data_IF_533981007399
#
_entry.id   IF_533981007399
#
_cell.length_a   1.000
_cell.length_b   1.000
_cell.length_c   1.000
_cell.angle_alpha   90.00
_cell.angle_beta   90.00
_cell.angle_gamma   90.00
#
_symmetry.space_group_name_H-M   'P 1'
#
loop_
_entity.id
_entity.type
_entity.pdbx_description
1 polymer ?
#
# COMPACT_ATOMS: atom_id res chain seq x y z
N UNK A 1 -19.37 -13.03 -20.33
CA UNK A 1 -20.31 -12.60 -19.92
C UNK A 1 -19.69 -13.14 -18.13
N UNK A 2 -19.19 -11.96 -17.77
CA UNK A 2 -18.74 -11.77 -16.54
C UNK A 2 -19.40 -12.30 -15.10
N UNK A 3 -19.97 -13.06 -14.58
CA UNK A 3 -20.88 -12.98 -13.13
C UNK A 3 -20.27 -12.23 -11.80
N UNK A 4 -21.09 -11.07 -11.87
CA UNK A 4 -20.36 -10.01 -10.62
C UNK A 4 -20.81 -10.19 -9.25
N UNK A 5 -20.14 -11.36 -8.59
CA UNK A 5 -20.57 -11.69 -7.77
C UNK A 5 -19.70 -12.48 -6.15
N UNK A 6 -19.24 -10.93 -6.42
CA UNK A 6 -17.96 -10.76 -5.07
C UNK A 6 -18.62 -9.34 -4.28
N UNK A 7 -19.73 -8.53 -4.63
CA UNK A 7 -19.53 -7.61 -4.09
C UNK A 7 -20.70 -7.16 -2.71
N UNK A 8 -21.40 -8.26 -2.39
CA UNK A 8 -22.26 -8.43 -1.58
C UNK A 8 -22.21 -8.44 -0.14
N UNK A 9 -20.68 -8.54 0.30
CA UNK A 9 -20.12 -9.12 1.78
C UNK A 9 -19.99 -7.76 2.88
N UNK A 10 -19.84 -6.55 2.28
CA UNK A 10 -19.53 -5.33 2.98
C UNK A 10 -21.04 -4.22 3.18
N UNK A 11 -22.04 -4.56 2.68
CA UNK A 11 -22.98 -3.62 2.45
C UNK A 11 -24.08 -4.13 3.71
N UNK A 12 -23.79 -5.48 4.83
CA UNK A 12 -24.91 -6.01 5.38
C UNK A 12 -24.80 -5.99 6.77
N UNK A 13 -23.59 -5.12 7.51
CA UNK A 13 -23.38 -4.89 8.37
C UNK A 13 -23.76 -3.07 8.79
N UNK A 14 -23.96 -2.09 7.58
CA UNK A 14 -24.72 -1.85 8.03
C UNK A 14 -26.65 -0.76 8.36
N UNK A 15 -27.12 -2.16 8.99
CA UNK A 15 -28.14 -1.92 9.02
C UNK A 15 -28.40 -2.48 10.67
N UNK A 16 -28.48 -2.43 11.61
CA UNK A 16 -28.71 -2.29 13.09
C UNK A 16 -28.13 -1.31 13.61
N UNK A 17 -29.38 -0.20 13.97
CA UNK A 17 -29.02 1.27 14.63
C UNK A 17 -28.09 0.86 16.37
N UNK A 18 -26.77 0.96 16.09
CA UNK A 18 -26.02 1.13 17.06
C UNK A 18 -26.39 2.21 18.27
N UNK A 19 -27.11 1.71 19.54
CA UNK A 19 -27.01 2.63 20.40
C UNK A 19 -25.57 3.72 20.86
N UNK A 20 -25.16 3.78 20.01
CA UNK A 20 -23.71 4.52 20.04
C UNK A 20 -23.64 6.16 19.47
N UNK A 21 -25.07 6.78 19.53
CA UNK A 21 -25.11 8.21 19.06
C UNK A 21 -25.06 9.62 20.54
N UNK A 22 -24.56 9.23 21.36
CA UNK A 22 -24.02 10.41 22.95
C UNK A 22 -22.38 10.05 22.97
N UNK A 23 -22.13 10.82 22.34
CA UNK A 23 -20.38 11.46 22.82
C UNK A 23 -19.32 11.03 22.17
N UNK A 24 -19.50 10.43 20.83
CA UNK A 24 -18.14 10.63 19.68
C UNK A 24 -18.09 11.71 18.98
N UNK A 25 -18.69 13.13 19.16
CA UNK A 25 -18.41 13.60 18.09
C UNK A 25 -17.16 14.55 18.91
N UNK A 26 -16.85 14.29 20.26
CA UNK A 26 -15.78 15.10 21.17
C UNK A 26 -14.47 14.38 20.97
N UNK A 27 -15.01 13.17 20.77
CA UNK A 27 -14.13 11.42 21.21
C UNK A 27 -12.68 11.61 19.46
N UNK A 28 -11.70 12.45 20.57
CA UNK A 28 -10.15 12.09 19.29
C UNK A 28 -9.35 11.39 19.88
N UNK A 29 -9.22 10.18 19.34
CA UNK A 29 -7.94 9.14 19.92
C UNK A 29 -6.62 9.89 19.07
N UNK A 30 -5.37 10.27 19.80
CA UNK A 30 -4.40 10.42 19.12
C UNK A 30 -3.66 9.28 18.07
N UNK A 31 -4.15 9.36 16.66
CA UNK A 31 -3.67 8.62 15.85
C UNK A 31 -3.17 9.01 14.61
N UNK A 32 -1.96 8.77 14.21
CA UNK A 32 -2.01 8.72 12.77
C UNK A 32 -2.24 8.26 11.43
N UNK A 33 -3.02 6.87 11.74
CA UNK A 33 -3.53 5.76 11.26
C UNK A 33 -2.96 4.26 11.26
N UNK A 34 -3.76 3.90 10.25
CA UNK A 34 -2.58 2.33 10.07
C UNK A 34 -1.75 2.07 9.30
N UNK A 35 -1.01 1.33 9.49
CA UNK A 35 0.11 0.93 8.61
C UNK A 35 0.31 1.58 7.06
N UNK A 36 -0.40 0.86 6.48
CA UNK A 36 -0.82 1.18 4.92
C UNK A 36 -1.69 1.33 4.08
N UNK A 37 -3.28 1.58 5.01
CA UNK A 37 -4.48 2.24 4.77
C UNK A 37 -4.50 3.58 5.16
N UNK A 38 -4.71 4.39 4.14
CA UNK A 38 -4.80 5.91 4.58
C UNK A 38 -6.32 6.50 5.04
N UNK A 39 -5.68 7.11 5.99
CA UNK A 39 -6.71 7.74 7.02
C UNK A 39 -7.28 9.20 6.32
N UNK A 40 -8.40 9.80 6.29
CA UNK A 40 -9.30 9.96 5.56
C UNK A 40 -8.46 12.07 6.09
N UNK A 41 -8.33 11.63 7.80
CA UNK A 41 -8.27 13.53 8.25
C UNK A 41 -7.01 13.99 7.29
N UNK A 42 -6.56 15.08 7.35
CA UNK A 42 -5.24 15.71 6.49
C UNK A 42 -5.07 16.23 8.02
N UNK A 43 -3.77 16.95 7.63
CA UNK A 43 -2.62 17.71 8.42
C UNK A 43 -3.38 19.09 8.80
N UNK A 44 -3.03 19.59 9.79
CA UNK A 44 -4.04 20.97 10.09
C UNK A 44 -3.01 21.79 9.41
N UNK A 45 -3.06 23.09 9.40
CA UNK A 45 -2.01 23.85 8.60
C UNK A 45 -1.13 24.27 8.91
N UNK A 46 -0.05 23.69 8.48
CA UNK A 46 1.46 24.59 8.98
C UNK A 46 1.62 23.16 9.87
N UNK A 47 1.29 22.08 10.12
CA UNK A 47 1.47 21.34 10.50
C UNK A 47 2.94 20.11 9.70
N UNK A 48 3.69 19.73 10.10
CA UNK A 48 4.09 18.64 9.73
C UNK A 48 3.93 17.61 10.45
N UNK A 49 4.25 15.99 9.37
CA UNK A 49 4.83 14.66 10.29
C UNK A 49 5.82 14.23 9.06
N UNK A 50 6.59 13.44 9.73
CA UNK A 50 7.85 12.91 9.30
C UNK A 50 7.52 11.32 9.54
N UNK A 51 7.27 10.29 9.25
CA UNK A 51 6.82 9.05 8.98
C UNK A 51 7.93 8.08 8.26
N UNK A 52 9.51 7.82 9.32
CA UNK A 52 10.26 6.43 8.88
C UNK A 52 9.77 4.98 8.63
N UNK A 53 9.51 4.36 7.44
CA UNK A 53 9.28 3.01 7.74
C UNK A 53 10.34 2.06 7.51
N UNK A 54 10.34 1.04 8.52
CA UNK A 54 11.42 0.04 8.04
C UNK A 54 10.33 -1.14 7.54
N UNK A 55 10.30 -1.87 6.75
CA UNK A 55 9.75 -3.08 6.15
C UNK A 55 10.75 -4.53 5.84
N UNK A 56 10.28 -5.33 5.95
CA UNK A 56 11.29 -6.17 5.91
C UNK A 56 10.76 -7.47 5.39
N UNK A 57 10.49 -8.21 3.90
CA UNK A 57 9.47 -9.03 3.45
C UNK A 57 10.89 -10.21 3.32
N UNK A 58 9.94 -11.69 3.12
CA UNK A 58 10.26 -12.63 2.88
C UNK A 58 9.33 -13.23 1.73
N UNK A 59 9.49 -13.34 0.50
CA UNK A 59 8.94 -14.45 -0.07
C UNK A 59 9.07 -16.00 0.31
N UNK A 60 8.22 -16.71 0.00
CA UNK A 60 7.87 -18.27 0.50
C UNK A 60 7.39 -18.73 -0.15
N UNK A 61 6.80 -17.85 -1.66
CA UNK A 61 6.27 -18.52 -2.94
C UNK A 61 5.51 -17.98 -3.62
N UNK A 62 5.33 -18.25 -4.39
CA UNK A 62 3.93 -16.93 -5.55
C UNK A 62 2.77 -17.68 -5.40
N UNK A 63 1.89 -16.76 -5.99
CA UNK A 63 0.49 -17.28 -6.12
C UNK A 63 0.19 -17.25 -7.81
N UNK A 64 0.17 -18.54 -8.66
CA UNK A 64 0.27 -18.49 -10.41
C UNK A 64 -0.98 -17.81 -10.69
N UNK A 65 -1.15 -18.05 -12.13
CA UNK A 65 -2.47 -16.87 -12.59
C UNK A 65 -3.54 -17.88 -12.44
N UNK A 66 -3.75 -18.83 -11.67
CA UNK A 66 -5.04 -20.04 -11.50
C UNK A 66 -5.31 -18.98 -9.91
N UNK A 67 -4.48 -18.46 -9.36
CA UNK A 67 -4.16 -18.08 -7.96
C UNK A 67 -3.94 -19.34 -6.83
N UNK A 68 -3.30 -20.34 -7.44
CA UNK A 68 -2.74 -21.61 -6.64
C UNK A 68 -1.16 -21.12 -6.38
N UNK A 69 -0.84 -21.33 -4.86
CA UNK A 69 -0.23 -21.11 -4.36
C UNK A 69 1.28 -22.22 -4.37
N UNK A 70 2.33 -21.74 -5.30
CA UNK A 70 3.55 -22.41 -5.65
C UNK A 70 4.61 -22.08 -4.44
N UNK A 71 5.04 -22.76 -3.82
CA UNK A 71 6.05 -22.71 -2.65
C UNK A 71 7.61 -22.66 -3.66
N UNK A 72 8.37 -21.48 -3.32
CA UNK A 72 10.03 -21.48 -3.49
C UNK A 72 10.54 -23.02 -3.53
N UNK A 73 11.66 -23.07 -4.38
CA UNK A 73 12.04 -24.31 -4.36
C UNK A 73 13.07 -24.83 -3.69
N UNK A 74 13.92 -25.93 -3.27
CA UNK A 74 14.42 -26.20 -2.17
C UNK A 74 15.53 -25.29 -2.58
N UNK A 75 16.60 -23.88 -1.37
CA UNK A 75 17.04 -23.43 -1.47
C UNK A 75 17.16 -22.33 -2.48
N UNK A 76 15.71 -22.15 -3.00
CA UNK A 76 15.71 -20.66 -3.48
C UNK A 76 15.22 -19.85 -2.36
N UNK A 77 15.67 -18.65 -2.59
CA UNK A 77 15.21 -17.41 -1.68
C UNK A 77 15.43 -16.15 -2.07
N UNK A 78 14.17 -15.54 -1.49
CA UNK A 78 13.92 -14.05 -1.86
C UNK A 78 13.38 -13.19 -0.55
N UNK A 79 14.21 -11.99 -0.39
CA UNK A 79 13.77 -11.07 0.43
C UNK A 79 14.13 -9.84 -0.31
N UNK A 80 13.70 -8.90 0.75
CA UNK A 80 13.95 -7.06 0.49
C UNK A 80 13.85 -6.66 1.58
N UNK A 81 14.73 -5.74 2.10
CA UNK A 81 14.96 -4.61 3.19
C UNK A 81 14.35 -3.32 3.07
N UNK A 82 13.11 -2.66 2.86
CA UNK A 82 12.62 -1.61 2.38
C UNK A 82 12.94 -0.49 3.68
N UNK A 83 13.35 0.62 3.22
CA UNK A 83 13.15 1.82 4.11
C UNK A 83 12.08 2.76 3.60
N UNK A 84 11.38 3.50 3.85
CA UNK A 84 10.81 4.77 3.18
C UNK A 84 10.87 5.49 4.34
N UNK A 85 10.39 7.13 3.50
CA UNK A 85 10.11 8.26 4.41
C UNK A 85 8.97 8.82 4.11
N UNK A 86 8.26 8.98 4.31
CA UNK A 86 7.02 9.66 4.17
C UNK A 86 6.45 11.28 4.86
N UNK A 87 6.51 12.14 4.20
CA UNK A 87 6.44 13.67 4.70
C UNK A 87 5.11 13.76 4.52
N UNK A 88 4.54 14.50 5.48
CA UNK A 88 3.10 15.17 5.21
C UNK A 88 2.83 17.02 5.83
N UNK A 89 2.63 17.37 4.90
CA UNK A 89 2.51 18.67 5.17
C UNK A 89 0.86 19.55 5.04
N UNK A 90 0.30 20.31 5.96
CA UNK A 90 -1.15 20.96 6.13
C UNK A 90 -0.49 22.22 5.42
N UNK A 91 -0.96 22.72 4.22
CA UNK A 91 -0.98 23.63 3.72
C UNK A 91 -2.29 24.53 4.11
N UNK A 92 -3.59 23.88 4.48
CA UNK A 92 -4.86 24.31 5.10
C UNK A 92 -5.04 23.34 6.11
N UNK A 93 -6.35 23.72 6.72
CA UNK A 93 -7.29 22.73 7.87
C UNK A 93 -7.66 21.66 7.22
N UNK A 94 -7.64 21.89 5.56
CA UNK A 94 -8.69 21.24 4.65
C UNK A 94 -7.45 20.52 3.03
N UNK A 95 -6.27 20.60 2.71
CA UNK A 95 -5.61 20.37 1.97
C UNK A 95 -4.11 20.39 2.76
N UNK A 96 -3.88 18.51 2.07
CA UNK A 96 -2.48 18.35 2.51
C UNK A 96 -1.51 18.36 1.10
N UNK A 97 -0.58 18.20 1.48
CA UNK A 97 0.69 17.99 0.41
C UNK A 97 1.97 17.09 1.06
N UNK A 98 1.94 16.00 0.41
CA UNK A 98 2.86 14.46 0.50
C UNK A 98 3.80 14.39 0.12
N UNK A 99 5.06 13.98 0.42
CA UNK A 99 5.91 13.02 -0.27
C UNK A 99 6.84 12.28 0.01
N UNK A 100 6.89 10.86 -0.56
CA UNK A 100 7.31 9.87 -0.38
C UNK A 100 8.67 9.32 -0.85
N UNK A 101 9.83 9.22 -0.08
CA UNK A 101 10.70 8.57 -1.05
C UNK A 101 11.37 7.15 -0.40
N UNK A 102 11.04 6.29 -1.17
CA UNK A 102 11.92 4.62 -0.76
C UNK A 102 12.88 4.32 -1.39
N UNK A 103 13.73 3.92 -0.54
CA UNK A 103 14.87 2.49 -1.07
C UNK A 103 14.93 1.58 -0.36
N UNK A 104 15.60 0.35 -0.86
CA UNK A 104 15.55 -0.79 -0.93
C UNK A 104 16.79 -1.82 -1.46
N UNK A 105 16.81 -2.54 -0.41
CA UNK A 105 17.62 -3.74 -1.00
C UNK A 105 17.10 -5.30 -1.14
N UNK A 106 17.20 -5.66 -2.31
CA UNK A 106 16.94 -6.97 -2.79
C UNK A 106 17.77 -7.73 -2.66
N UNK A 107 17.55 -9.20 -2.18
CA UNK A 107 18.19 -10.33 -2.20
C UNK A 107 17.86 -11.52 -2.89
N UNK A 108 18.10 -12.41 -3.68
CA UNK A 108 17.34 -13.65 -4.54
C UNK A 108 18.86 -14.59 -4.52
N UNK A 109 18.37 -15.66 -4.24
CA UNK A 109 18.95 -17.00 -4.69
C UNK A 109 18.29 -17.39 -5.65
N UNK A 110 18.41 -17.96 -6.43
CA UNK A 110 17.98 -18.79 -7.57
C UNK A 110 18.56 -19.73 -7.98
N UNK A 111 18.24 -21.28 -7.87
CA UNK A 111 19.24 -22.46 -8.71
C UNK A 111 19.98 -22.29 -8.18
N UNK A 112 20.69 -22.03 -6.88
CA UNK A 112 21.81 -21.59 -5.82
C UNK A 112 22.79 -20.16 -6.40
N UNK A 113 22.23 -19.52 -7.74
CA UNK A 113 22.96 -18.45 -7.86
C UNK A 113 22.39 -17.13 -7.83
N UNK A 114 22.93 -16.35 -7.05
CA UNK A 114 22.74 -15.27 -5.91
C UNK A 114 23.04 -13.61 -6.34
N UNK A 115 21.80 -12.68 -6.38
CA UNK A 115 21.80 -11.57 -6.97
C UNK A 115 21.49 -10.89 -5.89
N UNK A 116 21.85 -9.76 -5.82
CA UNK A 116 21.75 -8.31 -4.77
C UNK A 116 21.70 -7.19 -5.44
N UNK A 117 20.40 -6.38 -5.44
CA UNK A 117 20.53 -4.79 -5.71
C UNK A 117 20.28 -4.32 -4.80
N UNK A 118 20.70 -3.19 -4.78
CA UNK A 118 20.03 -1.81 -4.02
C UNK A 118 20.21 -0.69 -4.52
N UNK A 119 19.21 0.59 -4.04
CA UNK A 119 19.01 2.03 -4.47
C UNK A 119 17.73 2.00 -3.83
N UNK A 120 17.45 3.70 -4.49
CA UNK A 120 16.11 4.22 -4.82
C UNK A 120 15.10 3.31 -5.18
N UNK A 121 13.79 3.34 -4.74
CA UNK A 121 12.91 2.72 -5.01
C UNK A 121 12.29 3.83 -5.80
N UNK A 122 11.28 3.99 -6.40
CA UNK A 122 9.51 4.53 -6.93
C UNK A 122 9.32 5.91 -5.81
N UNK A 123 9.65 6.77 -6.24
CA UNK A 123 8.82 8.00 -5.35
C UNK A 123 7.47 7.74 -5.46
N UNK A 124 6.64 9.09 -4.62
CA UNK A 124 5.46 9.33 -4.64
C UNK A 124 5.42 10.38 -4.48
N UNK A 125 4.47 11.52 -5.03
CA UNK A 125 3.93 12.76 -4.35
C UNK A 125 2.73 12.85 -4.27
N UNK A 126 1.72 13.18 -3.13
CA UNK A 126 0.36 13.30 -3.55
C UNK A 126 -0.41 14.35 -3.20
N UNK A 127 -0.98 15.06 -3.62
CA UNK A 127 -1.96 16.66 -2.70
C UNK A 127 -3.72 15.74 -2.25
N UNK A 128 -4.21 15.69 -1.04
CA UNK A 128 -5.15 15.48 -0.38
C UNK A 128 -5.87 16.32 0.12
N UNK A 129 -7.74 16.38 -0.58
CA UNK A 129 -8.33 17.58 -0.30
C UNK A 129 -9.54 17.05 0.92
N UNK A 130 -9.88 17.16 2.24
CA UNK A 130 -10.72 16.99 2.68
C UNK A 130 -11.82 17.88 2.70
N UNK A 131 -12.98 16.96 1.89
CA UNK A 131 -14.42 18.12 1.39
C UNK A 131 -15.52 17.85 2.52
N UNK A 132 -15.29 16.49 3.21
CA UNK A 132 -16.32 16.36 4.63
C UNK A 132 -15.51 15.90 5.43
N UNK A 133 -16.33 16.23 6.86
CA UNK A 133 -15.91 16.57 7.84
C UNK A 133 -16.72 15.12 8.66
N UNK A 134 -16.13 14.25 9.62
CA UNK A 134 -16.94 13.08 10.65
C UNK A 134 -18.14 13.97 11.51
N UNK A 135 -19.58 13.72 10.43
CA UNK A 135 -20.38 14.44 11.13
C UNK A 135 -21.27 13.59 11.31
N UNK A 136 -22.23 13.02 12.94
CA UNK A 136 -23.04 12.22 12.44
C UNK A 136 -22.98 10.25 11.98
N UNK A 137 -23.99 10.48 10.29
CA UNK A 137 -23.45 9.22 9.98
C UNK A 137 -21.89 9.28 8.83
N UNK A 138 -22.05 10.83 8.37
CA UNK A 138 -20.81 10.74 7.11
C UNK A 138 -19.64 10.58 7.80
N UNK A 139 -18.82 10.33 7.45
CA UNK A 139 -17.59 9.92 7.68
C UNK A 139 -16.49 10.93 7.16
N UNK A 140 -15.59 11.32 7.47
CA UNK A 140 -14.32 12.38 6.89
C UNK A 140 -13.89 11.40 5.42
N UNK A 141 -13.91 12.30 4.70
CA UNK A 141 -13.91 12.11 3.08
C UNK A 141 -12.73 13.06 2.55
N UNK A 142 -11.71 12.58 1.59
CA UNK A 142 -10.93 13.06 1.22
C UNK A 142 -10.78 12.47 -0.17
N UNK A 143 -10.02 13.42 -1.37
CA UNK A 143 -10.04 13.25 -2.42
C UNK A 143 -8.21 13.18 -2.50
N UNK A 144 -7.85 12.19 -3.23
CA UNK A 144 -6.45 12.24 -3.68
C UNK A 144 -5.99 12.28 -5.02
N UNK A 145 -5.11 13.41 -5.33
CA UNK A 145 -3.95 13.24 -6.17
C UNK A 145 -2.87 12.30 -6.26
N UNK A 146 -2.46 11.35 -7.01
CA UNK A 146 -1.05 10.85 -7.00
C UNK A 146 -0.40 10.85 -7.92
N UNK A 147 0.88 10.97 -8.23
CA UNK A 147 1.86 10.53 -8.74
C UNK A 147 3.12 9.50 -8.25
N UNK A 148 3.43 8.77 -8.82
CA UNK A 148 4.63 7.76 -8.68
C UNK A 148 5.34 8.23 -9.75
N UNK A 149 6.86 8.56 -9.31
CA UNK A 149 8.20 8.87 -9.92
C UNK A 149 8.83 8.00 -10.03
N UNK A 150 8.87 7.55 -11.36
CA UNK A 150 10.60 6.20 -11.28
C UNK A 150 11.67 7.01 -10.64
N UNK A 151 12.37 6.82 -10.15
CA UNK A 151 13.30 7.26 -8.75
C UNK A 151 13.85 6.28 -8.91
N UNK A 152 13.15 5.16 -8.93
CA UNK A 152 13.78 3.45 -9.18
C UNK A 152 14.81 2.90 -10.42
N UNK A 153 15.57 2.32 -10.41
CA UNK A 153 16.09 1.33 -11.33
C UNK A 153 14.85 0.48 -11.59
N UNK A 154 14.68 0.23 -12.92
CA UNK A 154 14.02 -0.80 -14.04
C UNK A 154 15.18 -1.67 -14.28
N UNK A 155 15.81 -2.61 -13.57
CA UNK A 155 16.38 -3.30 -14.49
C UNK A 155 15.61 -5.23 -15.42
N UNK A 156 15.88 -5.21 -16.86
CA UNK A 156 15.27 -6.31 -17.79
C UNK A 156 15.39 -7.47 -16.72
N UNK A 157 15.12 -8.48 -17.26
CA UNK A 157 15.97 -10.00 -17.47
C UNK A 157 17.26 -9.40 -17.97
N UNK A 158 18.39 -9.72 -17.33
CA UNK A 158 19.65 -8.92 -18.06
C UNK A 158 19.65 -11.01 -17.83
N UNK A 159 19.90 -11.28 -19.23
CA UNK A 159 20.35 -12.93 -19.47
C UNK A 159 21.71 -12.33 -19.34
N UNK A 160 22.55 -12.58 -18.15
CA UNK A 160 23.92 -12.68 -17.96
C UNK A 160 24.29 -13.06 -19.08
N UNK A 161 26.03 -12.83 -19.13
CA UNK A 161 27.02 -13.63 -20.20
C UNK A 161 26.83 -15.41 -19.77
N UNK A 162 26.28 -15.63 -18.97
CA UNK A 162 26.35 -17.25 -18.56
C UNK A 162 25.12 -17.81 -18.50
N UNK A 163 23.96 -17.26 -19.32
CA UNK A 163 22.61 -17.61 -19.76
C UNK A 163 22.02 -18.44 -18.31
N UNK A 164 22.20 -17.83 -17.40
CA UNK A 164 21.07 -17.75 -15.94
C UNK A 164 20.25 -16.51 -16.35
N UNK A 165 18.93 -16.59 -16.26
CA UNK A 165 18.22 -15.94 -16.24
C UNK A 165 17.68 -15.43 -15.26
N UNK A 166 18.96 -14.10 -14.69
CA UNK A 166 19.15 -13.46 -13.47
C UNK A 166 17.83 -12.56 -13.38
N UNK A 167 16.62 -12.87 -13.07
CA UNK A 167 15.72 -11.84 -12.97
C UNK A 167 16.42 -10.76 -11.94
N UNK A 168 16.88 -9.43 -12.62
CA UNK A 168 17.54 -8.59 -11.76
C UNK A 168 16.51 -8.01 -10.82
N UNK A 169 16.83 -8.37 -9.60
CA UNK A 169 15.82 -7.36 -8.46
C UNK A 169 15.96 -6.29 -8.83
N UNK A 170 14.80 -5.41 -9.53
CA UNK A 170 14.60 -3.98 -9.78
C UNK A 170 13.95 -3.75 -8.60
N UNK A 171 14.59 -2.11 -8.39
CA UNK A 171 14.00 -1.27 -7.25
C UNK A 171 12.61 -0.49 -7.63
N UNK A 172 12.95 0.10 -8.83
CA UNK A 172 11.82 0.45 -9.50
C UNK A 172 10.51 -0.01 -10.31
N UNK A 173 9.56 0.45 -11.27
CA UNK A 173 8.58 0.13 -11.73
C UNK A 173 8.63 0.79 -13.55
N UNK A 174 9.66 2.00 -13.45
CA UNK A 174 9.87 2.09 -14.61
C UNK A 174 8.95 3.42 -15.21
N UNK A 175 8.27 3.20 -15.03
CA UNK A 175 6.96 4.13 -15.48
C UNK A 175 6.22 5.21 -14.38
N UNK A 176 5.90 6.26 -15.38
CA UNK A 176 5.10 7.19 -14.18
C UNK A 176 3.93 7.20 -14.16
N UNK A 177 3.24 7.10 -13.21
CA UNK A 177 1.75 6.59 -12.40
C UNK A 177 0.79 7.65 -12.21
N UNK A 178 0.92 9.04 -12.68
CA UNK A 178 -0.36 9.26 -11.99
C UNK A 178 -1.69 8.55 -11.78
N UNK A 179 -2.43 9.20 -10.65
CA UNK A 179 -3.84 8.65 -9.94
C UNK A 179 -4.58 9.38 -9.32
N UNK A 180 -5.41 8.93 -8.93
CA UNK A 180 -6.74 9.56 -8.49
C UNK A 180 -7.54 8.43 -7.55
N UNK A 181 -7.47 9.00 -6.73
CA UNK A 181 -8.37 8.44 -5.31
C UNK A 181 -9.41 9.12 -4.19
N UNK A 182 -9.84 8.53 -3.32
CA UNK A 182 -10.68 8.38 -2.46
C UNK A 182 -10.81 7.93 -1.18
N UNK A 183 -10.30 8.83 -0.08
CA UNK A 183 -10.47 7.33 1.14
C UNK A 183 -11.44 8.20 2.32
N UNK A 184 -12.09 7.36 3.26
CA UNK A 184 -12.75 7.51 4.42
C UNK A 184 -12.29 7.08 5.76
N UNK A 185 -12.56 7.85 6.18
CA UNK A 185 -12.30 7.42 8.03
C UNK A 185 -13.59 7.88 8.64
N UNK A 186 -14.02 6.67 9.50
CA UNK A 186 -14.84 7.21 10.67
C UNK A 186 -14.66 6.85 11.93
N UNK A 187 -14.79 7.48 12.83
CA UNK A 187 -15.22 7.38 14.31
C UNK A 187 -16.38 6.64 14.87
N UNK A 188 -16.00 5.78 15.52
CA UNK A 188 -16.64 4.85 16.62
C UNK A 188 -16.18 3.81 17.39
N UNK A 189 -16.43 4.94 18.68
CA UNK A 189 -15.40 4.73 19.74
C UNK A 189 -15.95 3.43 19.82
N UNK A 190 -14.73 2.70 20.94
CA UNK A 190 -13.50 2.89 20.38
C UNK A 190 -12.86 2.20 19.31
N UNK A 191 -13.31 2.17 18.16
CA UNK A 191 -13.11 2.09 17.00
C UNK A 191 -13.11 3.39 16.35
N UNK A 192 -11.93 3.44 15.07
CA UNK A 192 -12.18 3.91 14.02
C UNK A 192 -11.71 2.91 12.79
N UNK A 193 -12.48 3.16 11.90
CA UNK A 193 -12.56 2.29 10.53
C UNK A 193 -11.78 3.54 9.38
N UNK A 194 -11.24 2.87 8.70
CA UNK A 194 -10.72 3.51 7.68
C UNK A 194 -10.86 2.54 6.06
N UNK A 195 -11.17 3.65 5.27
CA UNK A 195 -10.87 2.83 3.71
C UNK A 195 -10.25 3.80 2.65
N UNK A 196 -9.72 3.13 1.72
CA UNK A 196 -9.25 3.85 0.66
C UNK A 196 -9.17 3.17 -0.70
N UNK A 197 -9.65 3.91 -2.29
CA UNK A 197 -9.20 3.32 -3.25
C UNK A 197 -8.73 4.44 -4.01
N UNK A 198 -7.74 3.82 -4.25
CA UNK A 198 -6.67 4.97 -5.63
C UNK A 198 -6.43 3.90 -7.10
N UNK A 199 -6.71 4.87 -8.29
CA UNK A 199 -6.56 4.06 -9.17
C UNK A 199 -5.38 4.29 -9.98
N UNK A 200 -4.42 4.40 -10.61
CA UNK A 200 -3.29 4.32 -10.81
C UNK A 200 -3.27 4.64 -12.68
N UNK A 201 -2.79 4.96 -13.29
CA UNK A 201 -2.46 5.27 -14.59
C UNK A 201 -1.31 4.71 -15.64
N UNK A 202 -0.20 3.87 -15.36
CA UNK A 202 0.71 4.06 -15.88
C UNK A 202 1.28 4.49 -17.09
N UNK A 203 1.99 5.51 -17.77
CA UNK A 203 2.31 5.66 -18.66
C UNK A 203 2.90 4.58 -19.48
N UNK A 204 3.32 4.90 -20.87
CA UNK A 204 4.27 4.10 -21.42
C UNK A 204 5.32 4.05 -21.37
N UNK A 205 6.48 3.21 -21.26
CA UNK A 205 7.85 3.30 -21.74
C UNK A 205 8.55 2.42 -22.59
N UNK A 206 10.08 2.27 -22.91
CA UNK A 206 10.42 1.52 -23.48
C UNK A 206 11.18 0.97 -22.97
N UNK A 207 11.22 -0.22 -23.33
CA UNK A 207 11.64 -1.48 -22.03
C UNK A 207 12.53 -2.04 -23.30
N UNK A 208 13.87 -2.67 -23.67
CA UNK A 208 14.95 -3.17 -23.87
C UNK A 208 14.44 -3.13 -26.09
N UNK A 209 13.98 -1.54 -26.10
CA UNK A 209 13.51 -1.08 -27.24
C UNK A 209 12.20 -1.73 -27.67
N UNK A 210 11.38 -2.53 -26.91
CA UNK A 210 9.91 -2.53 -26.92
C UNK A 210 9.35 -1.40 -26.11
N UNK A 211 8.00 -0.78 -26.32
CA UNK A 211 6.88 -0.21 -26.71
C UNK A 211 6.54 -1.22 -25.33
N UNK A 212 6.17 -0.96 -23.93
CA UNK A 212 5.39 -1.53 -22.82
C UNK A 212 4.59 -0.61 -22.42
N UNK A 213 3.50 -1.20 -22.15
CA UNK A 213 2.27 -0.55 -21.86
C UNK A 213 1.96 -1.07 -20.34
N UNK A 214 1.96 -0.80 -19.16
CA UNK A 214 1.70 -1.66 -17.91
C UNK A 214 -0.10 -1.19 -18.19
N UNK A 215 -0.79 -2.12 -17.46
CA UNK A 215 -2.45 -1.68 -17.61
C UNK A 215 -2.62 -0.91 -16.06
N UNK A 216 -3.47 -0.30 -16.03
CA UNK A 216 -3.99 0.43 -14.73
C UNK A 216 -4.61 -0.42 -14.05
N UNK A 217 -3.84 -0.06 -12.23
CA UNK A 217 -4.25 -1.01 -10.91
C UNK A 217 -5.17 -0.11 -10.06
N UNK A 218 -5.74 -0.74 -9.58
CA UNK A 218 -6.68 -0.23 -8.21
C UNK A 218 -5.69 -0.96 -6.72
N UNK A 219 -5.24 0.22 -6.04
CA UNK A 219 -5.26 -0.11 -4.83
C UNK A 219 -6.83 -0.11 -3.92
N UNK A 220 -7.02 -0.99 -3.00
CA UNK A 220 -8.07 -1.01 -2.24
C UNK A 220 -7.96 -1.50 -1.01
N UNK A 221 -7.88 -0.40 0.18
CA UNK A 221 -7.55 -1.10 1.25
C UNK A 221 -8.36 -0.29 2.38
N UNK A 222 -8.66 -1.36 3.43
CA UNK A 222 -10.02 -1.03 4.61
C UNK A 222 -9.22 -1.41 6.02
N UNK A 223 -9.16 -1.16 6.92
CA UNK A 223 -8.70 -1.01 8.11
C UNK A 223 -9.59 -0.93 9.36
N UNK A 224 -9.76 -1.17 10.13
CA UNK A 224 -9.64 -1.11 11.78
C UNK A 224 -8.77 -0.85 13.16
N UNK A 225 -8.78 0.30 13.75
CA UNK A 225 -8.00 0.17 14.81
C UNK A 225 -9.18 0.19 15.89
N UNK A 226 -8.68 -0.50 16.61
CA UNK A 226 -9.24 -0.39 18.36
C UNK A 226 -8.36 0.30 19.35
N UNK A 227 -9.02 1.75 20.04
CA UNK A 227 -7.96 2.06 20.79
C UNK A 227 -8.08 1.71 22.04
N UNK A 228 -7.28 1.60 23.00
CA UNK A 228 -6.84 1.09 24.73
C UNK A 228 -6.56 2.09 25.41
N UNK A 229 -6.36 1.68 26.76
CA UNK A 229 -6.06 2.94 27.51
C UNK A 229 -4.71 3.33 27.48
N UNK A 230 -4.20 4.21 27.86
CA UNK A 230 -2.97 4.73 27.77
C UNK A 230 -2.42 4.75 26.06
N UNK A 231 -2.86 4.79 25.55
CA UNK A 231 -2.18 5.40 24.09
C UNK A 231 -2.06 4.32 23.04
N UNK A 232 -2.39 2.92 23.61
CA UNK A 232 -2.00 1.48 22.78
C UNK A 232 -3.32 1.77 21.62
N UNK A 233 -2.99 1.01 20.49
CA UNK A 233 -4.12 0.62 19.64
C UNK A 233 -3.51 -0.66 19.10
N UNK A 234 -4.56 -1.47 18.71
CA UNK A 234 -4.77 -2.81 17.92
C UNK A 234 -5.30 -2.74 16.54
N UNK A 235 -4.78 -2.62 15.66
CA UNK A 235 -5.26 -2.40 14.34
C UNK A 235 -5.48 -4.41 13.12
N UNK A 236 -6.27 -3.84 12.56
CA UNK A 236 -6.32 -5.18 11.43
C UNK A 236 -6.26 -4.53 9.99
N UNK A 237 -5.92 -4.59 9.14
CA UNK A 237 -5.33 -4.19 7.61
C UNK A 237 -6.20 -5.43 6.31
N UNK A 238 -6.49 -5.46 5.91
CA UNK A 238 -7.14 -5.48 4.16
C UNK A 238 -6.42 -4.68 2.97
N UNK A 239 -5.49 -5.42 2.54
CA UNK A 239 -4.88 -4.17 1.75
C UNK A 239 -4.71 -5.08 0.24
N UNK A 240 -5.47 -4.29 -0.68
CA UNK A 240 -5.67 -5.41 -1.95
C UNK A 240 -4.68 -4.72 -3.16
N UNK A 241 -4.76 -5.23 -4.27
CA UNK A 241 -4.28 -5.06 -5.39
C UNK A 241 -4.49 -5.42 -6.53
N UNK A 242 -5.02 -4.67 -7.67
CA UNK A 242 -5.86 -5.18 -8.73
C UNK A 242 -5.14 -4.62 -9.71
N UNK A 243 -4.57 -5.17 -11.01
CA UNK A 243 -4.09 -4.56 -12.29
C UNK A 243 -3.92 -5.93 -13.25
N UNK A 244 -4.51 -5.17 -14.80
CA UNK A 244 -4.85 -5.79 -15.77
C UNK A 244 -3.73 -6.34 -16.65
N UNK A 245 -3.84 -6.39 -17.92
CA UNK A 245 -3.06 -6.99 -18.31
C UNK A 245 -2.30 -6.32 -19.19
N UNK A 246 -0.68 -6.55 -19.12
CA UNK A 246 0.01 -5.52 -19.99
C UNK A 246 0.10 -5.43 -21.64
N UNK A 247 0.65 -4.61 -22.08
CA UNK A 247 0.70 -4.47 -23.39
C UNK A 247 2.04 -4.65 -24.12
N UNK A 248 2.71 -4.96 -24.89
CA UNK A 248 4.18 -5.02 -25.26
C UNK A 248 3.65 -4.33 -27.34
N UNK A 249 4.26 -3.63 -27.63
CA UNK A 249 4.46 -3.62 -29.25
C UNK A 249 2.95 -3.42 -29.32
N UNK A 250 1.60 -2.55 -28.57
CA UNK A 250 0.18 -2.74 -28.79
C UNK A 250 -0.31 -4.11 -28.59
N UNK A 251 0.33 -5.27 -28.81
CA UNK A 251 -0.57 -6.48 -28.30
C UNK A 251 -0.17 -6.91 -26.84
N UNK A 252 -1.59 -7.28 -26.44
CA UNK A 252 -1.72 -7.68 -25.15
C UNK A 252 -0.98 -9.01 -24.96
N UNK A 253 -0.64 -8.88 -23.53
CA UNK A 253 0.69 -10.25 -22.93
C UNK A 253 -0.62 -11.30 -22.12
N UNK A 254 -1.30 -11.76 -22.67
CA UNK A 254 -2.18 -13.00 -21.80
C UNK A 254 -1.28 -13.40 -20.53
N UNK A 255 -2.65 -13.05 -19.16
CA UNK A 255 -2.09 -14.21 -17.88
C UNK A 255 -0.71 -12.87 -17.58
N UNK A 256 -0.98 -11.62 -17.71
CA UNK A 256 0.44 -10.67 -16.96
C UNK A 256 -0.60 -9.81 -16.17
N UNK A 257 -1.70 -10.23 -16.14
CA UNK A 257 -2.59 -9.52 -14.59
C UNK A 257 -2.07 -9.70 -13.60
N UNK A 258 -2.27 -8.68 -12.28
CA UNK A 258 -1.58 -8.99 -11.26
C UNK A 258 -2.69 -8.75 -9.99
N UNK A 259 -3.04 -9.54 -9.19
CA UNK A 259 -3.68 -9.29 -8.22
C UNK A 259 -3.28 -9.92 -6.49
N UNK A 260 -3.65 -9.41 -5.63
CA UNK A 260 -2.98 -9.31 -4.61
C UNK A 260 -4.54 -9.01 -3.44
N UNK A 261 -4.31 -9.86 -1.96
CA UNK A 261 -4.61 -9.60 -0.80
C UNK A 261 -4.01 -9.55 0.11
N UNK A 262 -3.67 -8.52 1.17
CA UNK A 262 -2.80 -8.75 1.69
C UNK A 262 -3.50 -8.61 3.58
N UNK A 263 -3.19 -9.54 4.02
CA UNK A 263 -3.71 -9.20 5.97
C UNK A 263 -2.88 -8.53 6.51
N UNK A 264 -3.00 -7.81 7.10
CA UNK A 264 -1.86 -7.21 8.27
C UNK A 264 -2.71 -6.86 9.76
N UNK A 265 -2.51 -7.78 10.64
CA UNK A 265 -2.54 -7.56 12.31
C UNK A 265 -1.38 -6.51 12.76
N UNK A 266 -1.63 -5.55 13.51
CA UNK A 266 -0.81 -4.11 14.18
C UNK A 266 -1.12 -4.01 15.54
N UNK A 267 0.04 -3.19 16.17
CA UNK A 267 -0.41 -2.67 17.11
C UNK A 267 0.88 -1.70 17.62
N UNK A 268 -0.35 -0.60 18.03
CA UNK A 268 0.38 1.20 18.02
C UNK A 268 0.17 1.65 19.29
N UNK A 269 1.37 2.26 19.49
CA UNK A 269 1.17 2.97 20.56
C UNK A 269 1.58 4.71 20.20
N UNK A 270 0.57 5.55 20.73
CA UNK A 270 0.27 7.03 20.15
C UNK A 270 0.38 8.34 21.38
N UNK A 271 0.69 8.99 20.83
CA UNK A 271 0.20 10.33 22.23
C UNK A 271 0.14 11.43 20.87
N UNK A 272 0.09 13.14 21.67
CA UNK A 272 -0.37 13.93 20.83
C UNK A 272 0.56 14.44 19.99
N UNK A 273 1.69 13.73 19.03
CA UNK A 273 2.98 14.05 18.80
C UNK A 273 3.73 13.27 18.13
N UNK A 274 3.83 11.69 19.02
CA UNK A 274 4.57 10.44 18.29
C UNK A 274 3.64 9.33 18.13
N UNK A 275 3.44 8.98 17.26
CA UNK A 275 3.22 7.39 16.89
C UNK A 275 3.96 6.31 16.72
N UNK A 276 3.96 4.83 17.42
CA UNK A 276 4.73 3.99 16.70
C UNK A 276 3.78 2.63 16.38
N UNK A 277 4.39 2.74 15.41
CA UNK A 277 3.64 0.87 14.81
C UNK A 277 4.26 0.16 14.36
N UNK A 278 4.08 -1.51 14.82
CA UNK A 278 4.56 -2.49 14.29
C UNK A 278 3.04 -3.59 13.66
N UNK A 279 3.44 -3.69 12.53
CA UNK A 279 2.61 -4.93 12.50
C UNK A 279 3.38 -6.49 11.50
N UNK A 280 2.41 -6.90 11.58
CA UNK A 280 3.36 -8.48 10.13
C UNK A 280 2.11 -8.01 9.55
N UNK A 281 2.25 -8.58 8.20
CA UNK A 281 1.43 -8.32 6.77
C UNK A 281 2.05 -9.99 6.10
N UNK A 282 0.94 -10.56 5.36
CA UNK A 282 1.04 -11.56 4.86
C UNK A 282 0.27 -11.51 4.04
N UNK A 283 0.79 -11.72 2.68
CA UNK A 283 -0.55 -12.11 1.59
C UNK A 283 -1.13 -13.77 1.39
N UNK A 284 -1.70 -13.29 1.23
CA UNK A 284 -3.16 -14.21 1.74
C UNK A 284 -4.03 -14.81 0.62
N UNK A 285 -4.07 -14.40 -0.27
CA UNK A 285 -4.43 -14.31 -2.21
C UNK A 285 -3.74 -13.85 -2.67
N UNK A 286 -3.59 -13.72 -4.35
CA UNK A 286 -3.28 -13.75 -5.40
C UNK A 286 -3.24 -13.71 -6.62
N UNK A 287 -2.94 -13.56 -7.49
CA UNK A 287 -3.29 -14.53 -9.01
C UNK A 287 -1.60 -13.57 -9.70
N UNK A 288 -0.63 -14.37 -10.25
CA UNK A 288 0.65 -13.82 -10.67
C UNK A 288 1.38 -12.47 -10.07
N UNK A 289 1.18 -13.17 -8.48
CA UNK A 289 2.11 -12.28 -6.92
C UNK A 289 2.85 -13.08 -6.02
N UNK A 290 3.89 -12.37 -5.67
CA UNK A 290 5.00 -13.10 -4.77
C UNK A 290 4.16 -13.18 -3.16
N UNK A 291 4.09 -14.41 -2.83
CA UNK A 291 3.68 -14.93 -1.83
C UNK A 291 4.16 -14.00 -0.51
N UNK A 292 4.41 -12.86 -0.39
CA UNK A 292 5.42 -12.80 0.80
C UNK A 292 4.49 -12.50 2.01
N UNK A 293 5.51 -12.82 3.19
CA UNK A 293 5.32 -11.98 4.89
C UNK A 293 6.95 -10.90 4.67
N UNK A 294 5.56 -9.79 5.27
CA UNK A 294 6.54 -8.92 6.37
C UNK A 294 6.27 -8.29 7.60
N UNK A 295 7.00 -8.24 7.93
CA UNK A 295 7.15 -6.78 9.53
C UNK A 295 7.61 -5.65 8.60
N UNK A 296 6.82 -4.93 9.39
CA UNK A 296 6.62 -3.60 9.44
C UNK A 296 7.21 -2.59 10.37
N UNK A 297 7.77 -2.10 10.69
CA UNK A 297 7.69 -0.75 11.60
C UNK A 297 7.81 0.44 10.96
N UNK A 298 6.78 1.30 11.94
CA UNK A 298 7.31 2.42 11.93
C UNK A 298 6.64 3.90 13.07
N UNK A 299 7.45 5.11 12.57
CA UNK A 299 7.64 6.23 13.81
C UNK A 299 6.95 7.26 13.25
N UNK A 300 6.06 7.54 13.74
CA UNK A 300 5.31 9.22 13.55
C UNK A 300 6.12 10.22 14.08
N UNK A 301 6.16 11.58 13.72
CA UNK A 301 6.82 12.75 14.27
C UNK A 301 6.05 14.01 13.93
N UNK A 302 5.15 14.31 15.04
CA UNK A 302 4.35 15.93 14.29
C UNK A 302 4.66 16.55 14.91
N UNK A 303 5.22 17.58 14.00
CA UNK A 303 5.78 19.18 15.06
C UNK A 303 4.71 20.05 14.95
#
# INVERSE_FOLDING_TARGET
MLKIAGLYVCALFLLQSPVFADGADDWNPPSAGPITTWTAPVMDKGKLSVQPYAIYNITRGEFNAQGHYDALSDGDKQSQFQQQILAKYGITDKWEFDGQIVYQENYITDEGVKSHESGLGDSYIFTRYQFLDDKGWVPTTTGILQLKVPTGKYQHEDRDKDGADLMGASTGGGSWDPGVGINFSKKLKPFMVHADLIESFPQEVHIDGDETKFAEYLHYDAAVEYFLPKGFSLMMELNGLAQGDKRVNGGMVPDSDTKSLTFAPGIGWSNDKIQTLIAYQRVVWGANTAANNSIVATFVYTF
#
